data_IF_642705537075
#
_entry.id   IF_642705537075
#
_cell.length_a   1.000
_cell.length_b   1.000
_cell.length_c   1.000
_cell.angle_alpha   90.00
_cell.angle_beta   90.00
_cell.angle_gamma   90.00
#
_symmetry.space_group_name_H-M   'P 1'
#
loop_
_entity.id
_entity.type
_entity.pdbx_description
1 polymer ?
#
# COMPACT_ATOMS: atom_id res chain seq x y z
N UNK A 1 0.24 7.58 22.31
CA UNK A 1 -0.05 7.76 21.24
C UNK A 1 0.06 6.84 20.33
N UNK A 2 -0.93 6.14 19.43
CA UNK A 2 -0.61 5.07 19.15
C UNK A 2 -0.40 5.72 17.44
N UNK A 3 1.12 5.56 16.65
CA UNK A 3 1.54 5.18 15.45
C UNK A 3 1.04 4.27 14.61
N UNK A 4 -0.09 4.93 13.95
CA UNK A 4 -0.77 4.44 12.77
C UNK A 4 0.48 4.33 11.46
N UNK A 5 1.20 3.09 10.91
CA UNK A 5 1.76 3.03 9.67
C UNK A 5 0.82 2.25 8.94
N UNK A 6 0.62 2.76 7.31
CA UNK A 6 -0.06 2.08 6.60
C UNK A 6 0.72 0.85 6.46
N UNK A 7 0.11 -0.37 5.58
CA UNK A 7 0.81 -1.73 5.67
C UNK A 7 1.74 -1.94 4.43
N UNK A 8 1.11 -0.54 3.38
CA UNK A 8 2.15 -0.40 2.51
C UNK A 8 3.33 0.18 2.48
N UNK A 9 3.48 1.11 3.62
CA UNK A 9 4.68 1.44 4.96
C UNK A 9 5.35 0.26 5.05
N UNK A 10 4.80 -0.57 5.98
CA UNK A 10 5.50 -1.30 6.73
C UNK A 10 6.39 -2.42 5.95
N UNK A 11 5.41 -2.77 4.49
CA UNK A 11 5.87 -3.42 3.48
C UNK A 11 6.96 -3.22 2.88
N UNK A 12 6.98 -1.86 2.89
CA UNK A 12 8.29 -1.45 2.29
C UNK A 12 9.26 -1.12 2.49
N UNK A 13 9.01 -1.14 3.79
CA UNK A 13 10.37 -0.87 4.65
C UNK A 13 10.96 -2.42 5.37
N UNK A 14 10.12 -3.05 5.52
CA UNK A 14 9.99 -4.91 5.58
C UNK A 14 11.38 -5.37 3.88
N UNK A 15 11.14 -4.70 2.97
CA UNK A 15 11.68 -5.09 1.57
C UNK A 15 13.00 -4.21 1.18
N UNK A 16 13.21 -3.11 2.40
CA UNK A 16 14.33 -2.47 2.02
C UNK A 16 14.61 -1.58 1.31
N UNK A 17 13.59 -1.31 0.98
CA UNK A 17 13.73 -0.46 -0.57
C UNK A 17 12.69 0.87 0.24
N UNK A 18 13.67 1.83 -0.45
CA UNK A 18 12.91 3.43 -0.80
C UNK A 18 11.78 3.61 -1.39
N UNK A 19 11.08 4.88 -1.11
CA UNK A 19 9.88 5.30 -1.89
C UNK A 19 10.33 5.05 -3.56
N UNK A 20 11.65 5.65 -3.58
CA UNK A 20 11.65 6.16 -5.16
C UNK A 20 11.96 4.77 -5.89
N UNK A 21 12.88 3.85 -5.00
CA UNK A 21 12.65 2.63 -5.50
C UNK A 21 11.59 1.82 -5.60
N UNK A 22 10.77 1.77 -5.04
CA UNK A 22 9.33 1.50 -5.41
C UNK A 22 8.16 2.02 -6.33
N UNK A 23 8.43 3.24 -6.63
CA UNK A 23 8.32 4.23 -7.69
C UNK A 23 8.63 3.50 -8.61
N UNK A 24 9.91 3.24 -8.88
CA UNK A 24 10.85 3.01 -10.00
C UNK A 24 10.38 1.33 -10.28
N UNK A 25 9.83 0.47 -9.02
CA UNK A 25 9.82 -0.88 -9.71
C UNK A 25 8.42 -0.90 -9.90
N UNK A 26 7.03 -0.35 -9.23
CA UNK A 26 5.96 -0.54 -9.32
C UNK A 26 5.19 0.35 -10.94
N UNK A 27 6.33 0.91 -11.07
CA UNK A 27 5.24 2.34 -12.07
C UNK A 27 4.93 3.12 -11.50
N UNK A 28 4.16 3.04 -9.97
CA UNK A 28 3.85 3.89 -9.65
C UNK A 28 4.14 5.08 -8.81
N UNK A 29 3.49 6.61 -9.44
CA UNK A 29 4.36 7.87 -8.87
C UNK A 29 4.86 7.44 -7.70
N UNK A 30 5.77 8.86 -6.73
CA UNK A 30 6.20 8.80 -5.41
C UNK A 30 5.36 8.75 -4.70
N UNK A 31 4.78 10.32 -5.15
CA UNK A 31 3.76 11.03 -4.54
C UNK A 31 2.71 10.31 -4.52
N UNK A 32 2.10 9.62 -5.12
CA UNK A 32 0.86 8.76 -4.92
C UNK A 32 1.28 7.59 -3.38
N UNK A 33 2.47 7.20 -4.13
CA UNK A 33 3.23 6.16 -2.91
C UNK A 33 3.34 7.11 -1.46
N UNK A 34 3.66 7.87 -1.47
CA UNK A 34 3.82 9.02 0.11
C UNK A 34 2.58 9.35 0.52
N UNK A 35 1.17 9.80 -0.44
CA UNK A 35 -0.30 9.59 0.22
C UNK A 35 -0.62 8.74 1.02
N UNK A 36 0.02 7.21 0.01
CA UNK A 36 -0.73 6.05 0.26
C UNK A 36 -0.33 5.57 2.32
N UNK A 37 1.26 6.01 2.01
CA UNK A 37 1.86 5.97 3.17
C UNK A 37 1.19 6.39 4.13
N UNK A 38 0.99 7.94 4.16
CA UNK A 38 0.60 9.04 5.49
C UNK A 38 -0.88 8.45 5.32
N UNK A 39 -1.85 7.60 4.68
CA UNK A 39 -2.93 7.68 4.91
C UNK A 39 -3.56 8.44 4.70
N UNK A 40 -2.98 9.55 3.71
CA UNK A 40 -3.57 10.57 3.06
C UNK A 40 -4.80 10.28 1.93
N UNK A 41 -4.60 9.29 1.84
CA UNK A 41 -5.52 8.09 0.39
C UNK A 41 -5.71 7.38 0.52
N UNK A 42 -6.87 6.35 0.70
CA UNK A 42 -7.19 5.04 1.18
C UNK A 42 -6.82 4.02 0.05
N UNK A 43 -5.36 3.27 0.48
CA UNK A 43 -5.38 2.03 -0.80
C UNK A 43 -6.36 1.30 -0.89
N UNK A 44 -7.65 1.20 -0.04
CA UNK A 44 -8.52 0.62 -0.51
C UNK A 44 -9.49 0.89 -1.54
N UNK A 45 -9.46 2.02 -1.88
CA UNK A 45 -10.40 2.83 -2.68
C UNK A 45 -9.30 3.18 -4.33
N UNK A 46 -8.41 2.55 -4.04
CA UNK A 46 -7.29 2.75 -5.01
C UNK A 46 -7.30 2.14 -6.31
N UNK A 47 -6.96 2.17 -7.71
CA UNK A 47 -7.81 1.17 -8.83
C UNK A 47 -6.73 0.14 -8.43
N UNK A 48 -6.99 -0.88 -8.71
CA UNK A 48 -7.28 -2.59 -8.41
C UNK A 48 -5.29 -2.77 -9.19
N UNK A 49 -5.12 -2.41 -10.11
CA UNK A 49 -3.94 -2.07 -11.36
C UNK A 49 -2.95 -1.56 -10.09
N UNK A 50 -3.35 -0.16 -9.52
CA UNK A 50 -2.28 0.50 -8.85
C UNK A 50 -1.70 -0.73 -7.49
N UNK A 51 -2.98 -1.14 -7.26
CA UNK A 51 -2.54 -1.67 -5.90
C UNK A 51 -1.71 -3.12 -6.10
N UNK A 52 -2.12 -4.07 -7.03
CA UNK A 52 -1.39 -4.79 -8.29
C UNK A 52 0.26 -4.38 -8.30
N UNK A 53 0.24 -3.28 -8.69
CA UNK A 53 1.69 -3.21 -8.64
C UNK A 53 2.45 -3.35 -8.06
N UNK A 54 1.65 -2.34 -6.57
CA UNK A 54 2.51 -2.13 -5.86
C UNK A 54 3.33 -3.63 -4.89
N UNK A 55 1.95 -4.22 -4.91
CA UNK A 55 2.29 -6.13 -4.32
C UNK A 55 2.83 -6.14 -5.01
N UNK A 56 3.04 -6.20 -6.60
CA UNK A 56 4.28 -7.13 -7.37
C UNK A 56 5.91 -6.81 -7.37
N UNK A 57 5.96 -5.32 -7.04
CA UNK A 57 6.95 -4.75 -6.43
C UNK A 57 7.63 -5.16 -5.28
N UNK A 58 6.82 -5.36 -4.07
CA UNK A 58 6.86 -5.54 -2.82
C UNK A 58 6.93 -7.48 -2.70
N UNK A 59 7.03 -7.95 -3.88
CA UNK A 59 6.64 -9.76 -3.62
C UNK A 59 6.40 -9.79 -2.55
N UNK A 60 4.53 -9.43 -2.73
CA UNK A 60 3.56 -9.75 -1.79
C UNK A 60 2.22 -9.65 -2.24
N UNK A 61 1.31 -10.31 -1.76
CA UNK A 61 -0.14 -9.94 -2.10
C UNK A 61 -0.92 -8.80 -2.16
N UNK A 62 -1.64 -8.81 -2.80
CA UNK A 62 -2.70 -7.26 -2.52
C UNK A 62 -3.69 -7.41 -0.95
N UNK A 63 -3.77 -8.77 -0.57
CA UNK A 63 -3.99 -8.61 0.62
C UNK A 63 -3.18 -7.79 2.18
N UNK A 64 -1.79 -8.00 1.83
CA UNK A 64 -1.22 -7.54 2.47
C UNK A 64 -1.06 -6.14 2.48
N UNK A 65 -1.32 -5.59 1.09
CA UNK A 65 -1.36 -3.72 1.51
C UNK A 65 -2.76 -3.18 1.81
N UNK A 66 -3.94 -4.04 1.30
CA UNK A 66 -5.04 -3.61 1.78
C UNK A 66 -5.62 -3.04 3.47
N UNK A 67 -6.14 -2.06 3.59
CA UNK A 67 -6.40 -2.07 4.35
C UNK A 67 -8.05 -2.60 5.35
N UNK A 68 -7.61 -4.27 5.83
CA UNK A 68 -8.89 -4.69 4.98
C UNK A 68 -9.94 -5.08 6.37
N UNK A 69 -9.65 -4.33 7.53
CA UNK A 69 -9.78 -3.75 8.57
C UNK A 69 -11.01 -3.02 8.58
N UNK A 70 -10.92 -1.83 7.66
CA UNK A 70 -12.25 -0.95 7.31
C UNK A 70 -12.83 -2.04 6.52
N UNK A 71 -12.93 -2.88 6.21
CA UNK A 71 -13.58 -3.53 4.97
C UNK A 71 -14.74 -4.43 5.91
N UNK A 72 -16.30 -3.79 5.80
CA UNK A 72 -17.45 -4.41 6.27
C UNK A 72 -18.01 -5.62 5.48
N UNK A 73 -18.22 -6.76 6.72
CA UNK A 73 -18.29 -7.69 5.89
C UNK A 73 -19.83 -7.94 6.34
N UNK A 74 -20.81 -7.96 5.60
CA UNK A 74 -22.33 -8.45 5.83
C UNK A 74 -22.43 -9.82 5.93
N UNK A 75 -22.83 -10.50 6.94
CA UNK A 75 -23.00 -11.59 7.41
C UNK A 75 -24.43 -11.70 6.71
N UNK A 76 -25.21 -12.10 5.31
CA UNK A 76 -25.97 -12.35 4.99
C UNK A 76 -27.20 -13.05 5.40
#
# INVERSE_FOLDING_TARGET
HKIHYSKLKLARIRAGISQQELSDRSGVPVKSIGNLEQLRRDINRCRVDIVFRLAQALDCSMEDLLDLEKVSYKKG
#
